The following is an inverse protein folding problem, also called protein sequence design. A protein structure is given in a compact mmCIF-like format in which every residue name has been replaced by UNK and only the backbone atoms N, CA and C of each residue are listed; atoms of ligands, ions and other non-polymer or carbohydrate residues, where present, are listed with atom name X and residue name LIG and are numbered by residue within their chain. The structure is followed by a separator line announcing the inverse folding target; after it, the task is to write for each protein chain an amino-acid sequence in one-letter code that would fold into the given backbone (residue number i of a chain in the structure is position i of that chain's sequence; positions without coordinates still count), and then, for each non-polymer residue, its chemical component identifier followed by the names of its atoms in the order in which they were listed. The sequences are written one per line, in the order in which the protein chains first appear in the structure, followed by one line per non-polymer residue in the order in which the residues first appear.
data_IF_809605978806
#
_entry.id   IF_809605978806
#
_cell.length_a   1.000
_cell.length_b   1.000
_cell.length_c   1.000
_cell.angle_alpha   90.00
_cell.angle_beta   90.00
_cell.angle_gamma   90.00
#
_symmetry.space_group_name_H-M   'P 1'
#
loop_
_entity.id
_entity.type
_entity.pdbx_description
1 polymer ?
#
# COMPACT_ATOMS: atom_id res chain seq x y z
N UNK A 1 5.85 16.90 1.30
CA UNK A 1 6.56 16.04 2.50
C UNK A 1 7.24 14.53 1.30
N UNK A 2 8.36 14.14 1.69
CA UNK A 2 8.94 13.37 0.51
C UNK A 2 9.66 11.91 1.71
N UNK A 3 8.82 10.65 1.03
CA UNK A 3 9.14 9.63 1.69
C UNK A 3 9.31 8.97 0.79
N UNK A 4 10.32 7.74 1.05
CA UNK A 4 11.05 6.29 0.36
C UNK A 4 10.26 5.06 0.23
N UNK A 5 10.32 4.91 -1.18
CA UNK A 5 9.70 3.31 -1.01
C UNK A 5 10.43 2.45 -0.64
N UNK A 6 9.94 1.64 -0.18
CA UNK A 6 10.78 0.46 0.56
C UNK A 6 10.47 -0.86 -0.15
N UNK A 7 9.23 -0.93 -0.53
CA UNK A 7 8.52 -2.38 -0.72
C UNK A 7 7.51 -2.16 -2.16
N UNK A 8 7.34 -2.80 -2.91
CA UNK A 8 6.24 -2.93 -4.11
C UNK A 8 5.92 -4.46 -4.60
N UNK A 9 4.84 -4.16 -3.95
CA UNK A 9 4.15 -5.59 -3.62
C UNK A 9 3.08 -5.68 -4.67
N UNK A 10 2.80 -7.15 -5.09
CA UNK A 10 1.71 -7.65 -5.96
C UNK A 10 1.28 -8.91 -5.53
N UNK A 11 -0.37 -9.02 -5.96
CA UNK A 11 -0.95 -10.84 -5.62
C UNK A 11 -1.41 -11.13 -6.82
N UNK A 12 -1.19 -12.60 -7.52
CA UNK A 12 -1.68 -13.07 -8.63
C UNK A 12 -3.26 -13.51 -8.60
N UNK A 13 -3.61 -13.34 -7.04
CA UNK A 13 -5.00 -13.86 -6.66
C UNK A 13 -5.59 -13.18 -5.82
N UNK A 14 -6.74 -13.18 -5.40
CA UNK A 14 -7.21 -12.51 -4.06
C UNK A 14 -7.40 -13.39 -3.53
N UNK A 15 -7.07 -12.81 -2.01
CA UNK A 15 -7.03 -13.44 -0.76
C UNK A 15 -5.70 -14.82 -0.34
N UNK A 16 -4.80 -14.07 -1.34
CA UNK A 16 -3.61 -14.60 -1.15
C UNK A 16 -2.32 -13.32 -0.67
N UNK A 17 -1.51 -13.62 -0.05
CA UNK A 17 -0.27 -12.78 0.65
C UNK A 17 0.01 -12.00 -0.88
N UNK A 18 0.65 -10.53 -0.84
CA UNK A 18 1.42 -10.01 -1.50
C UNK A 18 2.79 -10.59 -1.00
N UNK A 19 3.74 -10.47 -2.59
CA UNK A 19 4.95 -10.44 -1.79
C UNK A 19 6.03 -9.04 -2.95
N UNK A 20 7.00 -8.63 -2.09
CA UNK A 20 7.67 -7.70 -3.05
C UNK A 20 8.07 -8.06 -3.97
N UNK A 21 8.00 -7.73 -5.16
CA UNK A 21 8.26 -7.61 -6.06
C UNK A 21 9.98 -6.92 -6.69
N UNK A 22 10.05 -5.80 -6.43
CA UNK A 22 10.93 -4.85 -6.40
C UNK A 22 10.28 -3.72 -7.27
N UNK A 23 9.65 -3.46 -8.16
CA UNK A 23 9.11 -2.91 -9.14
C UNK A 23 8.19 -3.24 -9.49
N UNK A 24 6.79 -2.33 -10.50
CA UNK A 24 5.70 -2.60 -10.85
C UNK A 24 5.26 -1.28 -11.67
N UNK A 25 4.36 -1.94 -12.78
CA UNK A 25 3.44 -1.10 -13.79
C UNK A 25 2.27 -0.54 -13.12
N UNK A 26 2.04 0.95 -13.05
CA UNK A 26 0.88 1.10 -12.37
C UNK A 26 0.28 1.91 -14.05
N UNK A 27 -1.19 1.29 -13.99
CA UNK A 27 -1.89 1.59 -15.26
C UNK A 27 -3.59 2.85 -14.71
N UNK A 28 -3.46 3.98 -15.18
CA UNK A 28 -4.09 5.09 -14.88
C UNK A 28 -5.55 4.51 -15.02
N UNK A 29 -6.36 5.09 -14.20
CA UNK A 29 -7.65 4.00 -13.77
C UNK A 29 -7.91 3.22 -13.46
N UNK A 30 -6.69 2.39 -13.05
CA UNK A 30 -6.91 0.89 -12.95
C UNK A 30 -6.23 -0.02 -11.85
N UNK A 31 -4.88 0.69 -11.89
CA UNK A 31 -4.28 -0.21 -10.35
C UNK A 31 -3.04 -0.54 -10.62
N UNK A 32 -2.35 -1.50 -10.52
CA UNK A 32 -1.20 -2.37 -10.81
C UNK A 32 -1.52 -3.57 -11.61
N UNK A 33 -0.31 -3.51 -12.67
CA UNK A 33 -0.52 -4.55 -13.39
C UNK A 33 -0.21 -6.07 -13.01
N UNK A 34 -1.09 -7.01 -13.46
CA UNK A 34 -0.73 -8.50 -12.44
C UNK A 34 -1.54 -8.44 -10.94
N UNK A 35 -1.87 -7.30 -10.33
CA UNK A 35 -2.46 -7.03 -8.78
C UNK A 35 -4.57 -7.54 -9.39
N UNK A 36 -3.92 -9.22 -8.48
CA UNK A 36 -5.71 -9.41 -8.54
C UNK A 36 -6.68 -8.34 -8.22
N UNK A 37 -6.06 -7.16 -6.92
CA UNK A 37 -6.87 -5.79 -6.80
C UNK A 37 -7.01 -4.98 -7.80
N UNK A 38 -6.38 -4.84 -8.88
CA UNK A 38 -6.66 -3.86 -9.57
C UNK A 38 -7.64 -3.95 -10.66
N UNK A 39 -8.41 -3.24 -10.61
CA UNK A 39 -9.59 -2.95 -11.53
C UNK A 39 -10.28 -1.64 -11.76
N UNK A 40 -11.61 -1.31 -11.90
CA UNK A 40 -12.17 0.36 -12.38
C UNK A 40 -12.76 0.61 -10.55
N UNK A 41 -12.11 1.02 -9.61
CA UNK A 41 -12.71 1.50 -8.33
C UNK A 41 -12.00 2.15 -7.52
N UNK A 42 -12.59 2.42 -5.87
CA UNK A 42 -11.57 3.41 -5.54
C UNK A 42 -10.55 3.15 -4.88
N UNK A 43 -10.03 1.54 -4.66
CA UNK A 43 -9.06 1.13 -3.98
C UNK A 43 -8.23 0.30 -4.94
N UNK A 44 -7.58 1.08 -5.82
CA UNK A 44 -6.61 0.30 -7.02
C UNK A 44 -5.23 -0.30 -6.25
N UNK A 45 -4.85 0.94 -5.52
CA UNK A 45 -3.16 0.85 -4.86
C UNK A 45 -3.37 0.35 -3.13
N UNK A 46 -3.06 -0.18 -2.63
CA UNK A 46 -2.78 -0.22 -1.17
C UNK A 46 -1.40 0.47 -0.46
N UNK A 47 -1.29 1.20 -0.04
CA UNK A 47 -0.24 2.20 0.96
C UNK A 47 -0.10 1.81 2.18
N UNK A 48 0.71 1.51 2.91
CA UNK A 48 1.48 1.27 4.11
C UNK A 48 2.53 2.56 4.25
N UNK A 49 2.43 2.99 5.76
CA UNK A 49 3.47 3.66 6.38
C UNK A 49 4.60 2.83 7.06
N UNK A 50 5.47 2.90 6.35
CA UNK A 50 7.25 1.86 6.83
C UNK A 50 7.23 1.54 8.84
N UNK A 51 6.80 3.42 8.74
CA UNK A 51 6.97 3.48 10.31
C UNK A 51 6.11 2.84 11.16
N UNK A 52 5.06 2.48 10.94
CA UNK A 52 3.48 1.80 11.50
C UNK A 52 4.24 -0.02 11.37
N UNK A 53 5.09 -0.57 9.94
CA UNK A 53 5.06 -1.79 10.22
C UNK A 53 6.19 -1.92 11.38
N UNK A 54 7.22 -1.29 11.51
CA UNK A 54 8.27 -0.92 12.50
C UNK A 54 7.76 -1.75 13.55
N UNK A 55 6.92 -0.47 13.78
CA UNK A 55 6.79 -0.58 15.43
C UNK A 55 5.24 -1.75 15.87
N UNK A 56 4.29 -2.92 14.67
CA UNK A 56 4.08 -4.04 14.77
C UNK A 56 5.02 -4.76 14.76
N UNK A 57 5.95 -4.94 14.42
CA UNK A 57 7.03 -6.25 14.21
C UNK A 57 7.66 -5.97 15.37
N UNK A 58 8.03 -4.59 15.98
CA UNK A 58 8.63 -4.33 17.65
C UNK A 58 7.96 -5.10 18.65
N UNK A 59 6.07 -5.28 18.59
CA UNK A 59 5.78 -6.54 19.36
C UNK A 59 5.92 -8.04 19.05
N UNK A 60 6.85 -8.21 18.53
CA UNK A 60 7.22 -9.73 18.22
C UNK A 60 6.30 -10.02 16.85
N UNK A 61 6.13 -9.48 15.92
CA UNK A 61 5.47 -9.90 14.69
C UNK A 61 6.52 -10.02 13.76
N UNK A 62 6.22 -11.47 13.01
CA UNK A 62 7.38 -12.02 12.03
C UNK A 62 6.70 -11.29 10.73
N UNK A 63 6.75 -10.10 10.50
CA UNK A 63 5.56 -9.64 9.14
C UNK A 63 6.51 -9.52 8.18
N UNK A 64 6.63 -9.71 7.00
CA UNK A 64 7.59 -9.28 6.24
C UNK A 64 6.78 -8.42 5.06
N UNK A 65 7.22 -7.47 4.08
CA UNK A 65 6.22 -6.60 3.39
C UNK A 65 5.37 -7.21 2.59
N UNK A 66 3.93 -6.48 2.51
CA UNK A 66 3.17 -7.30 1.40
C UNK A 66 2.14 -7.93 2.22
N UNK A 67 2.61 -8.51 3.56
CA UNK A 67 1.98 -9.27 4.72
C UNK A 67 0.14 -9.09 5.12
N UNK A 68 0.18 -7.55 4.97
CA UNK A 68 -0.81 -6.86 5.60
C UNK A 68 -1.84 -6.78 3.96
N UNK A 69 -1.40 -6.50 3.06
CA UNK A 69 -2.15 -6.72 1.79
C UNK A 69 -1.54 -5.31 0.89
N UNK A 70 -0.75 -4.71 1.59
CA UNK A 70 -0.59 -3.65 1.10
C UNK A 70 0.64 -3.77 -0.37
N UNK A 71 0.15 -2.58 -1.31
CA UNK A 71 0.81 -2.57 -2.77
C UNK A 71 2.24 -1.86 -2.56
N UNK A 72 2.21 -0.33 -1.61
CA UNK A 72 3.59 -0.06 -1.15
C UNK A 72 3.50 0.11 -0.10
N UNK A 73 5.00 0.04 0.35
CA UNK A 73 5.67 0.62 1.90
C UNK A 73 6.39 1.88 2.04
N UNK A 74 6.04 2.59 2.77
CA UNK A 74 7.21 4.15 2.28
C UNK A 74 7.30 4.75 3.24
N UNK A 75 8.91 5.36 3.85
CA UNK A 75 9.19 5.38 4.95
C UNK A 75 8.76 6.87 5.00
N UNK A 76 8.41 7.34 6.14
CA UNK A 76 9.02 9.05 6.10
C UNK A 76 7.43 9.66 5.95
N UNK A 77 6.46 8.99 5.35
CA UNK A 77 5.17 9.47 5.25
C UNK A 77 3.81 8.66 6.22
N UNK A 78 3.87 9.51 7.29
CA UNK A 78 2.56 8.98 8.05
C UNK A 78 1.40 9.19 6.93
N UNK A 79 0.75 8.15 6.53
CA UNK A 79 -0.24 8.38 5.18
C UNK A 79 -1.69 8.37 5.88
N UNK A 80 -1.95 8.17 7.14
CA UNK A 80 -3.35 7.76 7.48
C UNK A 80 -3.67 9.36 8.09
N UNK A 81 -2.35 10.18 9.12
CA UNK A 81 -2.73 11.24 8.89
C UNK A 81 -3.00 12.71 8.01
N UNK A 82 -2.74 12.33 7.06
CA UNK A 82 -3.62 13.13 5.66
C UNK A 82 -4.55 12.85 5.00
N UNK A 83 -5.45 14.21 4.86
CA UNK A 83 -6.82 14.15 4.15
C UNK A 83 -6.84 13.37 2.77
N UNK A 84 -8.62 12.79 3.06
CA UNK A 84 -8.55 12.06 1.35
C UNK A 84 -8.54 12.97 0.49
N UNK A 85 -8.20 13.18 -0.66
CA UNK A 85 -7.75 13.64 -2.00
C UNK A 85 -6.40 14.01 -1.78
N UNK A 86 -5.32 14.08 -0.90
CA UNK A 86 -4.20 13.79 -1.05
C UNK A 86 -3.36 13.27 -2.17
N UNK A 87 -2.78 14.45 -3.06
CA UNK A 87 -2.16 13.35 -4.08
C UNK A 87 -0.59 13.05 -3.70
N UNK A 88 -0.09 11.75 -4.53
CA UNK A 88 1.32 11.88 -4.33
C UNK A 88 1.87 11.45 -5.84
N UNK A 89 3.03 12.10 -5.97
CA UNK A 89 3.92 11.91 -6.99
C UNK A 89 5.18 10.96 -6.86
N UNK A 90 5.26 9.81 -7.60
CA UNK A 90 6.74 9.04 -7.54
C UNK A 90 6.75 8.72 -8.96
N UNK A 91 8.03 9.68 -9.57
CA UNK A 91 8.28 9.32 -11.22
C UNK A 91 7.36 10.15 -12.03
N UNK A 92 6.76 9.69 -12.61
CA UNK A 92 5.81 9.58 -13.39
C UNK A 92 4.48 9.73 -12.74
N UNK A 93 3.97 8.66 -12.25
CA UNK A 93 2.97 8.06 -11.20
C UNK A 93 2.38 8.88 -10.38
N UNK A 94 1.01 8.95 -10.73
CA UNK A 94 0.33 10.17 -9.83
C UNK A 94 -0.62 9.57 -8.79
N UNK A 95 -0.82 9.37 -7.51
CA UNK A 95 -1.59 8.46 -7.16
C UNK A 95 -2.49 9.57 -6.39
N UNK A 96 -3.82 9.68 -5.82
CA UNK A 96 -4.86 10.21 -4.94
C UNK A 96 -5.06 9.20 -4.03
N UNK A 97 -5.28 9.54 -2.70
CA UNK A 97 -5.54 9.08 -1.52
C UNK A 97 -7.26 8.93 -1.66
N UNK A 98 -7.86 8.13 -1.86
CA UNK A 98 -9.35 7.71 -1.46
C UNK A 98 -10.12 7.33 -0.52
N UNK A 99 -9.04 6.62 0.35
CA UNK A 99 -10.07 5.82 2.14
C UNK A 99 -8.42 5.80 2.66
N UNK A 100 -8.97 5.64 3.99
CA UNK A 100 -8.45 5.42 5.34
C UNK A 100 -8.93 4.61 5.87
N UNK A 101 -8.34 3.27 6.15
CA UNK A 101 -8.89 2.49 7.06
C UNK A 101 -9.72 0.95 6.01
N UNK A 102 -9.75 -0.15 6.53
CA UNK A 102 -11.12 -0.49 5.93
C UNK A 102 -11.83 -1.62 7.09
N UNK A 103 -12.95 -2.30 6.66
CA UNK A 103 -13.70 -3.17 7.54
C UNK A 103 -12.76 -4.56 7.28
N UNK A 104 -12.63 -5.09 8.47
CA UNK A 104 -12.14 -6.75 7.80
C UNK A 104 -13.61 -7.79 8.08
N UNK A 105 -13.87 -8.21 7.30
CA UNK A 105 -15.09 -9.03 7.58
C UNK A 105 -14.70 -10.46 7.98
N UNK A 106 -13.76 -11.30 7.98
CA UNK A 106 -13.35 -12.35 7.34
C UNK A 106 -11.92 -12.76 8.10
N UNK A 107 -11.17 -12.57 8.66
CA UNK A 107 -9.94 -11.84 9.36
C UNK A 107 -8.74 -12.37 8.00
N UNK A 108 -8.06 -11.44 7.48
CA UNK A 108 -6.55 -12.01 7.42
C UNK A 108 -5.89 -13.07 7.96
N UNK A 109 -4.80 -13.65 7.25
CA UNK A 109 -3.87 -14.48 7.56
C UNK A 109 -3.20 -13.82 8.97
N UNK A 110 -3.06 -12.31 9.05
CA UNK A 110 -2.00 -11.76 9.85
C UNK A 110 -3.01 -11.74 10.65
N UNK A 111 -4.80 -11.24 10.67
CA UNK A 111 -5.43 -11.29 11.84
C UNK A 111 -5.57 -12.69 12.56
N UNK A 112 -5.45 -13.84 11.77
CA UNK A 112 -5.52 -15.06 12.67
C UNK A 112 -4.49 -15.72 13.10
N UNK A 113 -3.30 -15.26 12.97
CA UNK A 113 -2.04 -15.10 13.72
C UNK A 113 -1.71 -14.61 14.51
N UNK A 114 -2.10 -13.15 14.26
CA UNK A 114 -1.53 -12.33 15.57
C UNK A 114 -2.75 -11.83 16.69
N UNK A 115 -3.85 -11.74 16.32
CA UNK A 115 -5.57 -11.26 17.07
C UNK A 115 -5.22 -9.84 16.58
N UNK A 116 -4.41 -9.15 15.25
CA UNK A 116 -4.59 -7.64 15.08
C UNK A 116 -4.06 -7.71 13.80
N UNK A 117 -4.64 -6.33 12.93
CA UNK A 117 -3.93 -6.00 11.86
C UNK A 117 -3.83 -4.86 11.71
N UNK A 118 -3.28 -4.02 11.12
CA UNK A 118 -2.66 -2.58 11.10
C UNK A 118 -3.72 -2.11 9.89
N UNK A 119 -3.91 -3.12 8.88
CA UNK A 119 -4.81 -2.45 7.47
C UNK A 119 -6.03 -1.92 7.96
N UNK A 120 -6.70 -2.00 8.55
CA UNK A 120 -8.32 -1.50 8.99
C UNK A 120 -7.90 0.18 10.18
N UNK A 121 -7.02 0.56 10.42
CA UNK A 121 -6.49 1.20 11.45
C UNK A 121 -5.29 2.43 10.55
N UNK A 122 -4.37 1.79 9.57
CA UNK A 122 -3.25 2.65 9.77
C UNK A 122 -3.14 2.62 7.78
N UNK A 123 -3.55 1.66 7.00
CA UNK A 123 -3.61 1.06 5.65
C UNK A 123 -4.38 2.67 5.04
N UNK A 124 -4.19 3.12 3.90
CA UNK A 124 -4.70 3.97 2.93
C UNK A 124 -4.95 3.06 1.87
N UNK A 125 -5.73 3.71 0.79
CA UNK A 125 -5.99 3.18 0.00
C UNK A 125 -5.88 4.64 -1.61
N UNK A 126 -5.63 4.40 -2.61
CA UNK A 126 -5.10 5.11 -3.53
C UNK A 126 -5.98 4.62 -4.91
N UNK A 127 -5.76 6.02 -6.27
CA UNK A 127 -6.07 5.93 -7.15
C UNK A 127 -5.30 6.06 -8.22
N UNK A 128 -5.16 5.79 -9.40
CA UNK A 128 -3.90 5.63 -9.97
C UNK A 128 -4.51 7.13 -10.99
N UNK A 129 -4.40 8.01 -10.77
CA UNK A 129 -4.48 9.70 -11.69
C UNK A 129 -3.58 9.16 -13.04
N UNK A 130 -2.28 9.09 -12.97
CA UNK A 130 -1.33 8.98 -14.16
C UNK A 130 -0.33 7.46 -14.25
N UNK A 131 -0.68 6.87 -14.91
CA UNK A 131 -0.16 5.66 -14.72
C UNK A 131 1.81 5.80 -15.45
N UNK A 132 2.45 5.01 -14.89
CA UNK A 132 3.81 4.21 -14.73
C UNK A 132 4.70 3.61 -14.61
N UNK A 133 5.98 3.68 -13.69
CA UNK A 133 6.59 2.77 -12.97
C UNK A 133 7.03 3.29 -11.23
N UNK A 134 6.84 2.29 -10.71
CA UNK A 134 7.54 2.78 -9.57
C UNK A 134 8.41 1.35 -8.91
N UNK A 135 9.77 1.85 -8.57
CA UNK A 135 10.46 0.73 -7.76
C UNK A 135 11.05 1.01 -6.28
N UNK A 136 11.29 0.05 -5.94
CA UNK A 136 11.94 0.27 -4.41
C UNK A 136 12.89 1.01 -4.52
N UNK A 137 12.99 2.01 -3.78
CA UNK A 137 14.50 3.47 -3.45
C UNK A 137 13.78 4.25 -4.03
N UNK A 138 13.04 4.23 -5.03
CA UNK A 138 12.20 5.71 -5.20
C UNK A 138 11.54 6.93 -4.47
N UNK A 139 11.13 8.07 -4.77
CA UNK A 139 11.12 9.42 -3.88
C UNK A 139 9.53 9.26 -4.00
N UNK A 140 8.67 9.30 -3.02
CA UNK A 140 7.25 9.43 -2.79
C UNK A 140 7.38 10.79 -2.46
N UNK A 141 6.66 11.66 -3.32
CA UNK A 141 6.57 12.76 -2.71
C UNK A 141 5.00 13.38 -2.83
N UNK A 142 4.71 14.23 -1.65
CA UNK A 142 3.12 14.65 -1.82
C UNK A 142 3.19 15.98 -2.36
N UNK A 143 2.03 15.98 -3.26
CA UNK A 143 1.75 17.44 -3.76
C UNK A 143 0.73 18.44 -3.46
#
# INVERSE_FOLDING_TARGET
MMGKVIAVCTSPAKGTQKTNVGEAVFIEDFGIEGDAHAGKWHRQVSLLSYDKIEDFRKRGAEVVDGAFGENLVVAGIDFKSLPVGTRFQCNEVILEMTQIGKECHHGCEIFQKMGDCIMPREGVFAIVIKGGKIRVGDQLEML
#
